data_IF_230475759688
#
_entry.id   IF_230475759688
#
_cell.length_a   1.000
_cell.length_b   1.000
_cell.length_c   1.000
_cell.angle_alpha   90.00
_cell.angle_beta   90.00
_cell.angle_gamma   90.00
#
_symmetry.space_group_name_H-M   'P 1'
#
loop_
_entity.id
_entity.type
_entity.pdbx_description
1 polymer ?
#
# COMPACT_ATOMS: atom_id res chain seq x y z
N UNK A 1 50.30 -43.04 18.91
CA UNK A 1 50.82 -42.28 18.38
C UNK A 1 50.78 -41.32 17.93
N UNK A 2 50.59 -39.64 18.90
CA UNK A 2 50.91 -38.58 18.35
C UNK A 2 50.13 -37.92 17.46
N UNK A 3 49.70 -36.44 17.58
CA UNK A 3 50.12 -35.69 18.32
C UNK A 3 49.74 -34.37 17.24
N UNK A 4 49.00 -33.31 17.74
CA UNK A 4 48.92 -32.17 18.82
C UNK A 4 48.65 -30.93 17.49
N UNK A 5 47.42 -30.58 18.31
CA UNK A 5 47.10 -29.09 18.26
C UNK A 5 48.52 -28.42 18.42
N UNK A 6 48.60 -26.83 18.10
CA UNK A 6 47.77 -26.17 18.54
C UNK A 6 46.98 -24.81 17.77
N UNK A 7 46.65 -24.14 18.13
CA UNK A 7 45.48 -22.77 18.08
C UNK A 7 47.32 -21.48 18.37
N UNK A 8 47.19 -20.35 17.81
CA UNK A 8 46.48 -19.53 18.23
C UNK A 8 45.74 -18.49 17.70
N UNK A 9 44.88 -17.81 18.38
CA UNK A 9 44.61 -16.55 18.02
C UNK A 9 44.90 -14.84 18.12
N UNK A 10 45.02 -14.40 17.26
CA UNK A 10 45.53 -12.41 17.53
C UNK A 10 44.45 -11.91 16.95
N UNK A 11 43.56 -11.31 17.07
CA UNK A 11 43.44 -9.91 17.64
C UNK A 11 43.68 -8.75 16.49
N UNK A 12 43.28 -7.79 16.07
CA UNK A 12 42.77 -6.77 15.50
C UNK A 12 41.55 -5.99 15.60
N UNK A 13 41.18 -5.68 16.33
CA UNK A 13 40.59 -3.79 16.12
C UNK A 13 39.75 -3.08 15.19
N UNK A 14 38.45 -2.95 15.47
CA UNK A 14 37.69 -2.15 15.70
C UNK A 14 38.27 -1.19 14.73
N UNK A 15 37.34 -0.47 14.32
CA UNK A 15 37.30 1.02 13.60
C UNK A 15 35.50 1.09 13.36
N UNK A 16 35.15 2.13 14.31
CA UNK A 16 33.90 2.40 14.23
C UNK A 16 33.84 3.95 13.10
N UNK A 17 33.45 3.89 12.49
CA UNK A 17 33.16 5.19 11.92
C UNK A 17 31.65 5.88 12.15
N UNK A 18 31.31 6.89 12.70
CA UNK A 18 30.02 7.52 12.81
C UNK A 18 29.85 8.22 11.74
N UNK A 19 29.22 8.53 11.55
CA UNK A 19 28.86 10.02 10.57
C UNK A 19 28.55 11.54 11.18
N UNK A 20 28.98 12.69 10.45
CA UNK A 20 29.23 13.52 11.21
C UNK A 20 27.83 13.96 11.45
N UNK A 21 27.66 14.88 12.45
CA UNK A 21 26.62 16.07 12.67
C UNK A 21 27.40 17.36 12.62
N UNK A 22 27.39 18.32 11.77
CA UNK A 22 27.38 19.35 11.98
C UNK A 22 26.76 20.28 10.98
N UNK A 23 25.79 21.44 10.97
CA UNK A 23 25.83 22.89 10.35
C UNK A 23 24.60 23.70 10.78
N UNK A 24 24.44 23.64 12.27
CA UNK A 24 23.28 24.52 12.76
C UNK A 24 24.01 26.31 12.33
N UNK A 25 23.78 26.59 11.62
CA UNK A 25 24.23 28.16 11.71
C UNK A 25 22.89 28.97 11.37
N UNK A 26 23.21 29.73 13.20
CA UNK A 26 22.34 30.77 13.20
C UNK A 26 22.50 32.54 12.43
N UNK A 27 21.29 32.60 12.21
CA UNK A 27 21.18 33.88 11.49
C UNK A 27 20.58 34.98 13.23
N UNK A 28 21.68 35.92 12.87
CA UNK A 28 21.63 36.76 14.60
C UNK A 28 20.72 37.94 14.30
N UNK A 29 19.74 38.50 14.92
CA UNK A 29 18.99 39.33 14.75
C UNK A 29 19.75 40.45 15.28
N UNK A 30 19.91 41.66 14.77
CA UNK A 30 20.41 43.17 15.74
C UNK A 30 19.29 44.13 15.89
N UNK A 31 19.32 43.97 17.21
CA UNK A 31 18.42 45.70 18.19
C UNK A 31 18.57 46.48 17.91
N UNK A 32 18.46 47.62 17.74
CA UNK A 32 18.85 48.97 17.99
C UNK A 32 18.56 49.42 19.60
N UNK A 33 19.79 50.19 19.52
CA UNK A 33 20.04 50.81 21.02
C UNK A 33 19.25 51.57 21.59
N UNK A 34 19.11 52.08 23.03
CA UNK A 34 18.46 52.72 23.58
C UNK A 34 19.14 54.16 23.56
N UNK A 35 18.60 55.46 23.57
CA UNK A 35 18.84 56.96 24.35
C UNK A 35 18.15 56.90 25.17
N UNK A 36 18.75 57.80 26.30
CA UNK A 36 17.81 58.15 27.33
C UNK A 36 17.86 59.94 27.45
N UNK A 37 16.74 59.90 27.74
CA UNK A 37 16.64 61.64 27.98
C UNK A 37 15.77 62.03 29.36
N UNK A 38 16.59 62.37 30.82
CA UNK A 38 16.56 62.67 32.05
C UNK A 38 14.89 64.05 31.49
N UNK A 39 13.85 63.62 32.52
CA UNK A 39 13.14 64.89 32.92
C UNK A 39 12.48 64.67 34.16
N UNK A 40 13.20 65.48 35.08
CA UNK A 40 13.05 65.71 37.16
C UNK A 40 12.06 66.82 36.72
N UNK A 41 10.95 66.19 37.65
CA UNK A 41 9.55 66.68 38.11
C UNK A 41 8.77 66.52 39.02
N UNK A 42 9.33 66.23 40.66
CA UNK A 42 8.56 66.73 41.95
C UNK A 42 7.07 66.36 41.94
N UNK A 43 6.93 65.34 42.92
CA UNK A 43 5.94 65.56 43.96
C UNK A 43 4.35 65.41 43.80
N UNK A 44 3.75 65.03 44.37
CA UNK A 44 2.94 65.35 45.76
C UNK A 44 1.90 63.94 45.91
N UNK A 45 1.81 63.75 47.26
CA UNK A 45 1.01 63.02 47.99
C UNK A 45 -0.35 62.70 47.54
N UNK A 46 -1.06 61.64 47.38
CA UNK A 46 -2.22 61.48 48.36
C UNK A 46 -3.35 60.75 47.90
N UNK A 47 -3.56 59.40 48.80
CA UNK A 47 -4.87 58.98 48.98
C UNK A 47 -5.40 57.92 47.81
N UNK A 48 -5.95 56.72 48.65
CA UNK A 48 -6.61 55.62 47.83
C UNK A 48 -8.32 55.48 47.34
N UNK A 49 -8.59 55.48 46.01
CA UNK A 49 -9.94 55.49 45.51
C UNK A 49 -10.09 54.78 44.47
N UNK A 50 -10.56 54.31 44.89
CA UNK A 50 -11.69 53.81 43.70
C UNK A 50 -11.32 52.63 42.18
N UNK A 51 -11.20 51.54 41.70
CA UNK A 51 -10.48 50.79 40.65
C UNK A 51 -11.42 51.96 39.56
N UNK A 52 -10.55 52.16 38.44
CA UNK A 52 -10.87 53.29 37.35
C UNK A 52 -11.67 52.08 36.10
N UNK A 53 -12.27 51.93 36.22
CA UNK A 53 -13.21 51.14 34.97
C UNK A 53 -12.25 51.75 33.85
N UNK A 54 -11.53 51.36 33.13
CA UNK A 54 -10.68 51.17 31.41
C UNK A 54 -11.95 51.30 30.92
N UNK A 55 -12.12 52.77 30.81
CA UNK A 55 -13.15 53.38 29.34
C UNK A 55 -12.50 52.64 28.20
N UNK A 56 -12.53 52.02 27.49
CA UNK A 56 -11.85 51.95 26.12
C UNK A 56 -12.81 53.01 25.05
N UNK A 57 -12.02 53.73 24.85
CA UNK A 57 -12.12 54.83 23.62
C UNK A 57 -13.05 53.85 22.68
N UNK A 58 -13.91 54.78 22.07
CA UNK A 58 -14.79 54.74 21.45
C UNK A 58 -14.33 54.20 20.12
N UNK A 59 -12.67 54.83 19.67
CA UNK A 59 -12.17 54.69 18.17
C UNK A 59 -11.59 53.32 18.05
N UNK A 60 -11.60 52.62 19.21
CA UNK A 60 -10.82 51.74 19.52
C UNK A 60 -11.66 50.19 18.66
N UNK A 61 -13.34 50.66 19.27
CA UNK A 61 -14.23 49.60 18.60
C UNK A 61 -14.68 49.74 17.33
N UNK A 62 -14.40 51.28 16.84
CA UNK A 62 -14.75 51.38 15.40
C UNK A 62 -13.65 50.67 14.22
N UNK A 63 -12.50 50.37 14.71
CA UNK A 63 -11.60 49.55 14.17
C UNK A 63 -11.39 48.34 14.22
N UNK A 64 -12.08 47.95 14.95
CA UNK A 64 -12.34 46.52 15.31
C UNK A 64 -13.32 45.78 14.52
N UNK A 65 -14.61 46.54 14.34
CA UNK A 65 -15.72 46.42 13.81
C UNK A 65 -15.29 46.38 11.87
N UNK A 66 -14.36 47.28 11.59
CA UNK A 66 -14.59 47.82 9.97
C UNK A 66 -13.58 46.37 9.71
N UNK A 67 -12.80 46.04 10.51
CA UNK A 67 -11.49 44.70 10.08
C UNK A 67 -12.54 43.35 9.95
N UNK A 68 -13.38 43.28 10.75
CA UNK A 68 -14.39 41.90 11.11
C UNK A 68 -14.99 42.14 9.66
N UNK A 69 -15.93 43.21 9.30
CA UNK A 69 -16.51 42.53 8.11
C UNK A 69 -16.17 42.57 7.10
N UNK A 70 -14.47 43.11 6.71
CA UNK A 70 -13.61 42.80 5.54
C UNK A 70 -13.39 41.04 5.69
N UNK A 71 -12.94 41.25 6.95
CA UNK A 71 -12.77 39.45 6.92
C UNK A 71 -13.20 38.03 6.77
N UNK A 72 -14.74 38.81 6.89
CA UNK A 72 -15.75 37.76 6.71
C UNK A 72 -16.60 37.82 5.32
N UNK A 73 -16.52 38.88 4.80
CA UNK A 73 -16.17 38.77 3.20
C UNK A 73 -15.19 38.15 2.61
N UNK A 74 -13.87 38.59 2.59
CA UNK A 74 -13.12 37.88 2.16
C UNK A 74 -12.94 36.61 2.42
N UNK A 75 -13.01 35.84 3.48
CA UNK A 75 -13.76 34.47 3.93
C UNK A 75 -14.85 34.03 2.96
N UNK A 76 -15.96 34.42 3.35
CA UNK A 76 -17.05 34.36 2.31
C UNK A 76 -16.68 33.90 0.92
N UNK A 77 -15.60 35.19 0.28
CA UNK A 77 -15.14 34.89 -1.27
C UNK A 77 -14.92 33.96 -1.22
N UNK A 78 -13.38 33.28 -0.41
CA UNK A 78 -12.72 32.22 -0.97
C UNK A 78 -13.60 30.63 -0.70
N UNK A 79 -14.65 30.87 0.38
CA UNK A 79 -15.53 29.52 0.07
C UNK A 79 -16.12 29.50 -0.91
N UNK A 80 -16.75 30.59 -1.29
CA UNK A 80 -17.40 30.61 -2.56
C UNK A 80 -16.48 29.79 -4.03
N UNK A 81 -15.17 30.66 -4.21
CA UNK A 81 -14.12 30.17 -4.82
C UNK A 81 -13.93 28.21 -4.41
N UNK A 82 -13.74 28.19 -3.70
CA UNK A 82 -13.54 26.81 -3.23
C UNK A 82 -14.86 25.66 -3.18
N UNK A 83 -16.14 26.69 -3.58
CA UNK A 83 -17.01 25.68 -3.85
C UNK A 83 -17.47 25.71 -5.24
N UNK A 84 -16.74 26.89 -6.37
CA UNK A 84 -17.13 26.94 -7.38
C UNK A 84 -15.82 26.20 -8.05
N UNK A 85 -14.89 25.58 -7.92
CA UNK A 85 -13.93 24.71 -7.79
C UNK A 85 -14.41 23.40 -7.23
N UNK A 86 -14.65 23.00 -6.35
CA UNK A 86 -15.56 21.91 -5.79
C UNK A 86 -16.87 21.14 -6.67
N UNK A 87 -17.33 22.43 -7.76
CA UNK A 87 -18.66 21.80 -8.22
C UNK A 87 -17.82 21.62 -9.64
N UNK A 88 -16.95 22.29 -10.38
CA UNK A 88 -15.80 22.40 -11.88
C UNK A 88 -14.88 21.33 -11.51
N UNK A 89 -14.52 20.74 -10.66
CA UNK A 89 -13.96 19.34 -10.66
C UNK A 89 -14.71 18.51 -11.14
N UNK A 90 -13.80 17.74 -12.13
CA UNK A 90 -15.11 16.35 -12.38
C UNK A 90 -14.25 15.34 -11.78
N UNK A 91 -15.14 14.80 -10.92
CA UNK A 91 -14.95 13.72 -9.97
C UNK A 91 -14.97 12.60 -11.26
N UNK A 92 -13.96 11.97 -11.38
CA UNK A 92 -13.37 10.95 -12.18
C UNK A 92 -13.49 10.02 -11.32
N UNK A 93 -14.76 9.48 -11.08
CA UNK A 93 -14.86 8.12 -10.73
C UNK A 93 -14.22 7.35 -11.40
N UNK A 94 -13.78 7.63 -12.54
CA UNK A 94 -13.47 6.53 -13.53
C UNK A 94 -11.47 6.58 -14.05
N UNK A 95 -11.12 6.38 -12.83
CA UNK A 95 -9.24 6.57 -12.86
C UNK A 95 -9.56 5.34 -14.31
N UNK A 96 -9.31 6.22 -15.51
CA UNK A 96 -8.34 4.86 -16.22
C UNK A 96 -7.36 4.26 -16.06
N UNK A 97 -7.12 3.29 -15.47
CA UNK A 97 -5.78 2.57 -14.87
C UNK A 97 -5.57 2.54 -16.08
N UNK A 98 -4.50 2.56 -16.48
CA UNK A 98 -3.79 2.30 -17.59
C UNK A 98 -4.06 0.51 -17.88
N UNK A 99 -4.47 -0.33 -19.05
CA UNK A 99 -5.06 -1.57 -19.23
C UNK A 99 -3.14 -1.91 -19.41
N UNK A 100 -2.61 -3.04 -18.66
CA UNK A 100 -1.51 -3.52 -18.74
C UNK A 100 -2.01 -4.66 -19.83
N UNK A 101 -0.88 -4.95 -21.22
CA UNK A 101 -0.39 -6.65 -21.64
C UNK A 101 0.51 -7.29 -20.71
N UNK A 102 -0.09 -8.06 -20.51
CA UNK A 102 0.62 -9.34 -19.37
C UNK A 102 0.83 -10.29 -20.40
N UNK A 103 0.92 -10.51 -21.58
CA UNK A 103 1.35 -11.89 -23.32
C UNK A 103 2.24 -12.18 -22.78
N UNK A 104 3.22 -11.19 -22.78
CA UNK A 104 5.03 -11.82 -22.35
C UNK A 104 5.52 -12.42 -21.16
N UNK A 105 4.67 -11.73 -20.36
CA UNK A 105 4.75 -12.52 -18.71
C UNK A 105 4.16 -14.09 -18.69
N UNK A 106 3.26 -14.03 -19.30
CA UNK A 106 2.21 -15.13 -19.55
C UNK A 106 2.91 -16.06 -20.26
N UNK A 107 3.54 -15.80 -21.64
CA UNK A 107 4.76 -16.31 -22.49
C UNK A 107 6.06 -16.79 -21.68
N UNK A 108 6.77 -16.01 -20.93
CA UNK A 108 8.05 -16.44 -20.17
C UNK A 108 7.35 -17.28 -18.89
N UNK A 109 6.49 -17.50 -18.47
CA UNK A 109 5.81 -18.09 -17.65
C UNK A 109 5.78 -19.69 -18.14
N UNK A 110 5.08 -19.48 -18.94
CA UNK A 110 4.58 -20.76 -19.88
C UNK A 110 5.94 -22.03 -20.69
N UNK A 111 7.15 -20.79 -21.32
CA UNK A 111 8.28 -21.76 -21.28
C UNK A 111 9.40 -21.96 -20.18
N UNK A 112 9.17 -20.90 -19.23
CA UNK A 112 10.17 -20.77 -17.99
C UNK A 112 10.08 -21.36 -16.85
N UNK A 113 9.03 -21.84 -16.23
CA UNK A 113 8.34 -21.73 -14.94
C UNK A 113 8.57 -23.15 -14.90
N UNK A 114 9.52 -23.26 -13.47
CA UNK A 114 9.49 -24.41 -12.89
C UNK A 114 8.64 -25.47 -12.61
N UNK A 115 7.03 -24.77 -12.52
CA UNK A 115 6.02 -25.21 -12.32
C UNK A 115 4.99 -25.03 -13.44
N UNK A 116 4.11 -25.88 -13.83
CA UNK A 116 2.97 -25.32 -14.04
C UNK A 116 2.07 -24.18 -13.74
N UNK A 117 2.46 -22.93 -14.58
CA UNK A 117 1.96 -21.66 -14.57
C UNK A 117 0.74 -21.54 -14.91
N UNK A 118 -0.88 -21.11 -14.35
CA UNK A 118 -1.93 -20.35 -14.11
C UNK A 118 -2.27 -19.33 -14.82
N UNK A 119 -3.15 -19.10 -15.64
CA UNK A 119 -3.64 -17.87 -16.31
C UNK A 119 -5.16 -17.56 -16.60
N UNK A 120 -5.62 -16.53 -16.49
CA UNK A 120 -7.06 -16.01 -16.74
C UNK A 120 -7.38 -16.38 -17.89
N UNK A 121 -8.23 -17.07 -18.41
CA UNK A 121 -8.69 -17.05 -19.83
C UNK A 121 -10.77 -17.18 -19.80
N UNK A 122 -10.48 -16.17 -20.74
CA UNK A 122 -12.23 -16.03 -21.14
C UNK A 122 -12.94 -15.27 -19.04
N UNK A 123 -12.33 -14.69 -19.16
CA UNK A 123 -12.31 -13.77 -18.51
C UNK A 123 -13.61 -12.26 -19.29
N UNK A 124 -14.43 -12.20 -18.73
CA UNK A 124 -15.54 -10.57 -20.18
C UNK A 124 -14.35 -9.52 -19.99
N UNK A 125 -14.80 -8.86 -20.71
CA UNK A 125 -14.08 -7.35 -21.15
C UNK A 125 -13.86 -6.71 -19.70
N UNK A 126 -14.93 -6.43 -18.98
CA UNK A 126 -14.75 -5.79 -18.10
C UNK A 126 -13.88 -5.80 -16.96
N UNK A 127 -13.48 -6.92 -17.00
CA UNK A 127 -12.14 -7.62 -15.94
C UNK A 127 -10.75 -6.56 -16.85
N UNK A 128 -10.01 -5.53 -16.21
CA UNK A 128 -9.21 -5.23 -16.83
C UNK A 128 -7.79 -5.31 -16.30
N UNK A 129 -7.02 -6.07 -16.55
CA UNK A 129 -5.56 -6.02 -16.23
C UNK A 129 -4.54 -4.94 -16.01
N UNK A 130 -4.22 -4.67 -14.58
CA UNK A 130 -3.58 -3.13 -14.35
C UNK A 130 -2.28 -3.88 -14.11
N UNK A 131 -1.46 -4.57 -13.76
CA UNK A 131 -0.57 -5.01 -13.35
C UNK A 131 0.10 -6.42 -13.66
N UNK A 132 1.19 -6.62 -13.84
CA UNK A 132 1.82 -7.82 -14.22
C UNK A 132 3.36 -8.21 -13.73
N UNK A 133 3.82 -8.91 -12.85
CA UNK A 133 5.29 -9.07 -11.82
C UNK A 133 5.42 -9.83 -11.84
N UNK A 134 6.72 -10.97 -12.63
CA UNK A 134 7.52 -11.96 -12.09
C UNK A 134 8.59 -11.40 -11.64
N UNK A 135 8.98 -12.56 -10.30
CA UNK A 135 9.86 -12.76 -9.71
C UNK A 135 10.40 -14.11 -9.59
N UNK A 136 11.81 -13.72 -9.73
CA UNK A 136 12.69 -15.11 -9.23
C UNK A 136 12.83 -16.10 -10.67
N UNK A 137 12.18 -15.77 -11.92
CA UNK A 137 12.38 -16.63 -13.21
C UNK A 137 13.72 -16.49 -13.71
N UNK A 138 14.60 -15.57 -13.39
CA UNK A 138 15.80 -15.60 -14.03
C UNK A 138 17.35 -16.22 -12.71
N UNK A 139 16.66 -16.37 -11.74
CA UNK A 139 17.12 -17.09 -11.12
C UNK A 139 16.55 -18.55 -10.80
N UNK A 140 15.94 -19.00 -11.85
CA UNK A 140 15.32 -20.30 -11.54
C UNK A 140 16.26 -21.41 -11.26
N UNK A 141 15.62 -22.14 -9.92
CA UNK A 141 16.50 -23.35 -9.10
C UNK A 141 17.25 -22.87 -8.12
N UNK A 142 17.63 -20.99 -7.70
CA UNK A 142 18.00 -20.52 -6.54
C UNK A 142 16.72 -19.80 -5.32
N UNK A 143 16.04 -19.15 -6.56
CA UNK A 143 14.53 -18.54 -5.79
C UNK A 143 13.61 -19.39 -6.34
N UNK A 144 12.34 -19.05 -5.25
CA UNK A 144 11.06 -19.12 -5.97
C UNK A 144 10.97 -18.52 -6.72
N UNK A 145 9.87 -18.64 -8.00
CA UNK A 145 9.54 -18.33 -8.45
C UNK A 145 7.81 -17.87 -8.54
N UNK A 146 7.72 -16.50 -8.56
CA UNK A 146 5.99 -15.93 -8.52
C UNK A 146 5.79 -15.02 -9.38
N UNK A 147 4.52 -15.31 -9.53
CA UNK A 147 3.87 -14.41 -10.77
C UNK A 147 2.65 -13.42 -9.99
N UNK A 148 2.40 -12.36 -10.30
CA UNK A 148 1.66 -11.55 -10.15
C UNK A 148 1.00 -11.07 -11.19
N UNK A 149 -0.50 -11.33 -11.06
CA UNK A 149 -1.05 -10.15 -12.01
C UNK A 149 -2.86 -9.69 -11.26
N UNK A 150 -1.89 -8.75 -11.61
CA UNK A 150 -3.82 -7.63 -11.40
C UNK A 150 -4.74 -7.32 -11.92
N UNK A 151 -6.28 -7.17 -11.43
CA UNK A 151 -7.19 -6.71 -12.20
C UNK A 151 -7.66 -5.62 -11.04
N UNK A 152 -8.95 -5.06 -12.02
CA UNK A 152 -9.72 -4.28 -11.56
C UNK A 152 -11.01 -4.58 -12.22
N UNK A 153 -11.56 -5.39 -11.15
CA UNK A 153 -13.34 -5.51 -11.55
C UNK A 153 -13.90 -5.34 -12.13
N UNK A 154 -15.37 -5.68 -12.61
CA UNK A 154 -16.58 -4.73 -12.77
C UNK A 154 -17.13 -4.07 -11.51
N UNK A 155 -16.75 -4.07 -10.15
CA UNK A 155 -17.34 -3.15 -9.71
C UNK A 155 -16.61 -2.34 -9.03
N UNK A 156 -15.47 -2.46 -9.75
CA UNK A 156 -14.29 -0.92 -9.54
C UNK A 156 -13.58 -1.69 -8.89
N UNK A 157 -13.44 -2.73 -8.10
CA UNK A 157 -12.60 -3.73 -7.07
C UNK A 157 -11.55 -4.16 -7.38
N UNK A 158 -10.32 -3.67 -6.77
CA UNK A 158 -8.93 -4.66 -7.22
C UNK A 158 -9.29 -6.34 -6.93
N UNK A 159 -8.67 -7.22 -7.89
CA UNK A 159 -8.54 -9.00 -7.91
C UNK A 159 -7.09 -8.87 -8.02
N UNK A 160 -6.36 -9.56 -7.79
CA UNK A 160 -5.52 -10.30 -8.27
C UNK A 160 -5.16 -11.43 -8.16
N UNK A 161 -4.62 -12.20 -9.11
CA UNK A 161 -3.86 -13.80 -8.86
C UNK A 161 -2.34 -13.72 -8.34
N UNK A 162 -2.18 -14.26 -7.46
CA UNK A 162 -0.59 -14.17 -6.71
C UNK A 162 -0.06 -16.27 -7.05
N UNK A 163 0.15 -16.08 -7.43
CA UNK A 163 0.86 -18.09 -7.36
C UNK A 163 2.52 -18.07 -7.47
N UNK A 164 2.94 -18.98 -7.00
CA UNK A 164 4.59 -19.15 -6.09
C UNK A 164 4.92 -20.79 -5.79
N UNK A 165 5.83 -21.21 -6.36
CA UNK A 165 6.39 -22.65 -5.99
C UNK A 165 7.30 -22.38 -4.52
N UNK A 166 6.87 -21.26 -3.95
CA UNK A 166 6.99 -21.25 -2.57
C UNK A 166 6.69 -21.95 -1.76
N UNK A 167 6.97 -22.65 -0.82
CA UNK A 167 6.80 -23.31 0.81
C UNK A 167 5.21 -22.61 0.65
N UNK A 168 4.00 -23.31 0.87
CA UNK A 168 2.64 -22.53 0.70
C UNK A 168 2.45 -22.49 2.18
N UNK A 169 3.15 -22.69 3.25
CA UNK A 169 2.94 -22.44 4.52
C UNK A 169 3.79 -21.30 5.03
N UNK A 170 4.36 -20.40 4.41
CA UNK A 170 4.84 -19.39 4.05
C UNK A 170 3.90 -18.15 3.13
N UNK A 171 4.19 -18.99 2.13
CA UNK A 171 3.50 -17.84 0.87
C UNK A 171 2.04 -17.54 1.17
N UNK A 172 0.93 -18.36 1.31
CA UNK A 172 -0.44 -17.70 1.38
C UNK A 172 -0.44 -17.59 2.96
N UNK A 173 0.16 -17.38 3.92
CA UNK A 173 0.14 -16.64 5.13
C UNK A 173 0.63 -14.71 4.87
N UNK A 174 1.20 -15.51 3.79
CA UNK A 174 2.04 -13.84 3.74
C UNK A 174 1.58 -12.86 2.21
N UNK A 175 0.51 -14.02 1.38
CA UNK A 175 -0.11 -12.87 0.77
C UNK A 175 -1.21 -12.66 1.28
N UNK A 176 -2.26 -13.34 1.72
CA UNK A 176 -3.02 -13.22 2.71
C UNK A 176 -3.44 -12.09 4.12
N UNK A 177 -1.88 -12.15 4.00
CA UNK A 177 -2.20 -11.40 5.61
C UNK A 177 -2.44 -12.09 7.01
N UNK A 178 -2.86 -13.22 6.91
CA UNK A 178 -3.49 -14.12 8.10
C UNK A 178 -3.15 -15.15 7.67
N UNK A 179 -3.13 -16.19 8.72
CA UNK A 179 -3.16 -17.42 9.01
C UNK A 179 -3.67 -18.42 9.74
N UNK A 180 -5.26 -17.61 9.85
CA UNK A 180 -6.50 -18.66 10.24
C UNK A 180 -7.26 -18.13 9.50
N UNK A 181 -7.81 -19.48 8.41
CA UNK A 181 -8.96 -19.50 7.39
C UNK A 181 -10.16 -18.88 8.36
N UNK A 182 -11.21 -18.74 6.90
CA UNK A 182 -12.19 -18.25 7.90
C UNK A 182 -13.54 -19.88 7.37
N UNK A 183 -13.13 -20.93 6.59
CA UNK A 183 -13.25 -21.54 6.01
C UNK A 183 -13.04 -21.68 4.54
N UNK A 184 -13.68 -22.85 3.93
CA UNK A 184 -13.93 -23.11 2.40
C UNK A 184 -14.70 -22.27 1.61
N UNK A 185 -14.59 -22.83 0.32
CA UNK A 185 -15.66 -21.90 -1.12
C UNK A 185 -15.53 -23.00 -2.03
N UNK A 186 -16.36 -23.33 -2.81
CA UNK A 186 -16.61 -24.57 -3.96
C UNK A 186 -16.35 -23.50 -5.32
N UNK A 187 -15.32 -23.45 -6.24
CA UNK A 187 -15.33 -22.92 -7.05
C UNK A 187 -15.34 -23.91 -8.15
N UNK A 188 -15.96 -24.20 -9.16
CA UNK A 188 -15.95 -24.60 -10.29
C UNK A 188 -14.98 -26.62 -10.06
N UNK A 189 -15.99 -26.94 -8.36
CA UNK A 189 -15.75 -28.50 -8.10
C UNK A 189 -14.40 -28.02 -6.99
N UNK A 190 -13.94 -27.00 -7.76
CA UNK A 190 -12.31 -26.88 -6.53
C UNK A 190 -13.13 -26.35 -5.45
N UNK A 191 -12.14 -27.16 -4.10
CA UNK A 191 -12.09 -26.25 -3.12
C UNK A 191 -10.89 -25.62 -2.69
N UNK A 192 -11.03 -24.00 -2.41
CA UNK A 192 -10.88 -23.02 -2.23
C UNK A 192 -10.41 -22.54 -0.89
N UNK A 193 -9.74 -22.12 0.48
CA UNK A 193 -9.58 -21.79 1.40
C UNK A 193 -9.87 -20.23 1.48
N UNK A 194 -10.92 -19.58 2.26
CA UNK A 194 -11.63 -18.51 2.08
C UNK A 194 -10.23 -17.50 3.45
N UNK A 195 -10.00 -16.55 3.40
CA UNK A 195 -8.97 -15.69 4.31
C UNK A 195 -9.78 -14.42 4.21
N UNK A 196 -9.30 -13.30 5.42
CA UNK A 196 -10.22 -12.54 5.04
C UNK A 196 -9.04 -11.08 5.81
N UNK A 197 -8.66 -9.94 5.68
CA UNK A 197 -7.96 -9.36 5.98
C UNK A 197 -8.65 -7.82 6.35
N UNK A 198 -8.92 -8.03 7.48
CA UNK A 198 -9.65 -6.84 7.61
C UNK A 198 -8.85 -5.28 8.34
N UNK A 199 -7.50 -4.89 8.14
CA UNK A 199 -7.38 -3.59 8.00
C UNK A 199 -7.50 -3.21 6.34
N UNK A 200 -7.22 -4.09 5.66
CA UNK A 200 -7.74 -3.67 4.12
C UNK A 200 -8.88 -4.22 3.51
N UNK A 201 -9.48 -4.68 4.58
CA UNK A 201 -11.65 -5.24 3.97
C UNK A 201 -10.88 -6.25 2.31
N UNK A 202 -9.82 -7.38 2.80
CA UNK A 202 -9.32 -7.25 1.65
C UNK A 202 -9.69 -9.19 1.71
N UNK A 203 -10.33 -9.49 0.83
CA UNK A 203 -10.91 -11.15 0.70
C UNK A 203 -9.62 -11.94 -0.04
N UNK A 204 -9.32 -13.08 0.49
CA UNK A 204 -8.06 -13.97 -0.07
C UNK A 204 -9.01 -15.75 -0.32
N UNK A 205 -9.20 -15.92 -1.63
CA UNK A 205 -9.63 -17.67 -1.84
C UNK A 205 -7.86 -18.08 -2.06
N UNK A 206 -7.52 -19.07 -1.49
CA UNK A 206 -6.01 -19.93 -1.75
C UNK A 206 -6.52 -21.57 -1.78
N UNK A 207 -5.45 -21.78 -2.89
CA UNK A 207 -5.43 -23.56 -2.93
C UNK A 207 -3.96 -23.67 -2.94
N UNK A 208 -3.62 -24.97 -2.80
CA UNK A 208 -2.02 -25.34 -3.24
C UNK A 208 -2.56 -26.58 -3.92
N UNK A 209 -1.62 -26.43 -4.93
CA UNK A 209 -1.93 -27.47 -6.21
C UNK A 209 -0.72 -29.15 -5.60
N UNK A 210 -1.33 -30.02 -6.38
CA UNK A 210 -0.75 -31.30 -5.66
C UNK A 210 1.40 -31.56 -5.89
N UNK A 211 1.27 -30.51 -6.63
CA UNK A 211 2.71 -30.18 -6.81
C UNK A 211 3.86 -29.18 -5.76
N UNK A 212 2.72 -29.01 -4.83
CA UNK A 212 3.44 -27.92 -4.37
C UNK A 212 2.91 -25.90 -4.33
N UNK A 213 2.81 -26.01 -5.65
CA UNK A 213 2.48 -24.55 -6.30
C UNK A 213 1.12 -24.12 -5.27
N UNK A 214 1.41 -22.70 -4.93
CA UNK A 214 0.51 -22.13 -4.37
C UNK A 214 -0.57 -21.18 -5.33
N UNK A 215 -2.08 -21.43 -5.55
CA UNK A 215 -2.67 -20.53 -5.91
C UNK A 215 -3.62 -19.42 -5.53
N UNK A 216 -3.48 -18.25 -4.90
CA UNK A 216 -3.68 -17.27 -4.05
C UNK A 216 -4.44 -15.79 -5.26
N UNK A 217 -5.73 -16.24 -5.00
CA UNK A 217 -6.31 -14.99 -5.52
C UNK A 217 -7.12 -13.51 -4.80
N UNK A 218 -7.06 -12.94 -4.11
CA UNK A 218 -6.57 -11.95 -3.08
C UNK A 218 -7.44 -10.54 -4.19
N UNK A 219 -8.16 -9.48 -2.96
CA UNK A 219 -8.07 -8.23 -3.13
C UNK A 219 -9.31 -7.62 -2.43
N UNK A 220 -9.91 -6.43 -3.08
CA UNK A 220 -11.07 -5.91 -2.01
C UNK A 220 -12.38 -6.09 -2.71
N UNK A 221 -11.99 -6.96 -3.83
CA UNK A 221 -13.14 -7.70 -4.41
C UNK A 221 -13.82 -8.61 -3.69
N UNK A 222 -15.55 -8.76 -4.01
CA UNK A 222 -15.96 -9.76 -3.05
C UNK A 222 -15.77 -10.89 -3.21
N UNK A 223 -16.14 -12.31 -2.76
CA UNK A 223 -15.67 -13.40 -2.72
C UNK A 223 -16.27 -13.99 -4.06
N UNK A 224 -17.49 -13.23 -4.44
CA UNK A 224 -18.17 -14.06 -5.58
C UNK A 224 -17.40 -13.55 -6.59
N UNK A 225 -16.83 -12.64 -7.20
CA UNK A 225 -15.78 -11.91 -7.95
C UNK A 225 -14.67 -12.81 -7.86
N UNK A 226 -14.02 -12.88 -6.41
CA UNK A 226 -12.50 -13.42 -6.66
C UNK A 226 -12.78 -15.21 -6.95
N UNK A 227 -14.00 -14.95 -7.14
CA UNK A 227 -14.61 -17.10 -7.54
C UNK A 227 -14.25 -16.91 -8.48
N UNK A 228 -15.31 -15.61 -9.61
CA UNK A 228 -15.44 -15.76 -11.40
C UNK A 228 -13.77 -16.06 -11.61
N UNK A 229 -12.79 -14.87 -11.26
CA UNK A 229 -11.28 -14.69 -11.81
C UNK A 229 -10.34 -16.22 -11.25
N UNK A 230 -10.39 -17.14 -9.91
CA UNK A 230 -10.54 -18.08 -9.62
C UNK A 230 -10.72 -19.49 -10.67
N UNK A 231 -12.03 -19.36 -11.14
CA UNK A 231 -12.87 -19.70 -11.84
C UNK A 231 -12.28 -20.15 -13.23
N UNK A 232 -11.54 -18.58 -13.58
CA UNK A 232 -11.24 -18.33 -15.16
C UNK A 232 -9.87 -19.06 -15.40
N UNK A 233 -9.39 -19.66 -14.23
CA UNK A 233 -7.34 -19.89 -14.43
C UNK A 233 -7.49 -21.16 -15.04
N UNK A 234 -6.64 -20.95 -15.78
CA UNK A 234 -6.31 -22.34 -17.01
C UNK A 234 -4.61 -22.84 -16.70
N UNK A 235 -4.53 -24.04 -16.77
CA UNK A 235 -2.98 -24.53 -16.97
C UNK A 235 -1.95 -23.84 -17.75
N UNK A 236 -1.24 -23.28 -18.21
CA UNK A 236 -0.07 -22.93 -19.53
C UNK A 236 0.59 -24.32 -19.57
N UNK A 237 0.03 -24.98 -20.83
CA UNK A 237 0.39 -25.74 -20.70
C UNK A 237 1.82 -25.06 -22.08
N UNK A 238 3.08 -25.78 -21.92
CA UNK A 238 4.19 -25.76 -22.93
C UNK A 238 3.38 -25.93 -24.65
N UNK A 239 3.62 -25.23 -25.63
CA UNK A 239 3.55 -25.43 -27.15
C UNK A 239 4.13 -26.57 -27.33
N UNK A 240 4.01 -27.55 -27.76
CA UNK A 240 4.50 -29.23 -27.79
C UNK A 240 4.53 -30.14 -27.08
N UNK A 241 4.09 -29.85 -25.89
CA UNK A 241 3.88 -30.97 -24.85
C UNK A 241 2.69 -31.62 -24.97
N UNK A 242 2.02 -33.51 -25.71
CA UNK A 242 1.19 -33.51 -25.80
C UNK A 242 0.51 -33.93 -24.73
N UNK A 243 -0.68 -33.57 -24.17
CA UNK A 243 -1.48 -34.08 -23.07
C UNK A 243 -1.20 -35.68 -22.87
N UNK A 244 -0.87 -35.93 -21.77
CA UNK A 244 -0.10 -37.20 -21.27
C UNK A 244 -1.66 -37.90 -20.99
N UNK A 245 -2.24 -39.23 -21.16
CA UNK A 245 -3.34 -39.88 -21.33
C UNK A 245 -3.86 -39.79 -20.02
N UNK A 246 -5.18 -39.12 -19.96
CA UNK A 246 -6.21 -38.72 -18.73
C UNK A 246 -6.49 -40.31 -18.02
N UNK A 247 -5.91 -40.13 -16.80
CA UNK A 247 -6.34 -41.95 -16.26
C UNK A 247 -7.94 -41.16 -15.96
N UNK A 248 -8.71 -42.28 -16.38
CA UNK A 248 -10.11 -42.03 -16.31
C UNK A 248 -9.85 -42.96 -14.85
N UNK A 249 -10.71 -42.71 -14.06
CA UNK A 249 -11.05 -43.95 -13.32
C UNK A 249 -11.64 -45.16 -13.68
N UNK A 250 -11.01 -45.93 -13.01
CA UNK A 250 -11.58 -47.39 -13.34
C UNK A 250 -12.95 -47.93 -12.85
N UNK A 251 -13.84 -48.35 -13.73
CA UNK A 251 -15.14 -48.30 -12.87
C UNK A 251 -14.85 -49.69 -12.01
N UNK A 252 -15.40 -49.11 -10.61
CA UNK A 252 -15.74 -49.92 -9.22
C UNK A 252 -16.76 -50.78 -9.57
N UNK A 253 -16.06 -51.95 -9.70
CA UNK A 253 -17.04 -53.53 -9.88
C UNK A 253 -17.77 -53.32 -8.31
N UNK A 254 -19.25 -53.46 -8.52
CA UNK A 254 -20.10 -54.12 -7.45
C UNK A 254 -20.19 -55.86 -7.60
#
# INVERSE_FOLDING_TARGET
MTDKTPVPAEDAEETAARPPADAAESAQEPGPAAESVRGIGSGRTSAPGVPAAIAVSPGVHKRLTTGLGGFTMAMGACLLLVLVIYMITPRSDNELLPTVDYSSQEWAMRQHAPYTAYAPEGLPPSWRPTSSRLDGLDEAGNKPVAWHLGFVTPSNEYAALEQSNEKASEYIPRMTNNRNSLGTQQVNGVTWTKYHRKDKKANSLARTLPDGVSLVVTGTASYEELAILAASLKPLTRQGATPGPSISPAPSKS
#
